data_IF_647513210290
#
_entry.id   IF_647513210290
#
_cell.length_a   1.000
_cell.length_b   1.000
_cell.length_c   1.000
_cell.angle_alpha   90.00
_cell.angle_beta   90.00
_cell.angle_gamma   90.00
#
_symmetry.space_group_name_H-M   'P 1'
#
loop_
_entity.id
_entity.type
_entity.pdbx_description
1 polymer ?
#
# COMPACT_ATOMS: atom_id res chain seq x y z
N UNK A 1 -1.40 -11.10 31.11
CA UNK A 1 -0.67 -11.21 30.01
C UNK A 1 -1.00 -12.05 29.00
N UNK A 2 -1.88 -13.05 29.04
CA UNK A 2 -2.27 -13.65 28.27
C UNK A 2 -3.46 -13.62 26.82
N UNK A 3 -3.74 -12.16 26.67
CA UNK A 3 -5.11 -11.91 25.52
C UNK A 3 -4.16 -11.39 24.29
N UNK A 4 -2.68 -11.18 24.33
CA UNK A 4 -2.00 -10.35 23.79
C UNK A 4 -1.55 -11.58 22.72
N UNK A 5 -1.18 -12.52 23.36
CA UNK A 5 -0.06 -14.12 22.78
C UNK A 5 -1.23 -14.44 21.73
N UNK A 6 -2.26 -14.47 22.10
CA UNK A 6 -3.69 -15.76 22.09
C UNK A 6 -4.45 -14.44 20.71
N UNK A 7 -4.23 -13.14 20.52
CA UNK A 7 -4.62 -12.55 19.17
C UNK A 7 -3.08 -12.37 18.43
N UNK A 8 -1.86 -12.57 18.91
CA UNK A 8 -1.02 -12.56 17.66
C UNK A 8 -0.93 -14.16 17.18
N UNK A 9 -1.18 -15.17 17.52
CA UNK A 9 -1.27 -16.58 17.62
C UNK A 9 -3.03 -16.71 16.70
N UNK A 10 -3.78 -16.10 16.63
CA UNK A 10 -4.70 -15.75 15.63
C UNK A 10 -4.50 -15.08 14.59
N UNK A 11 -4.36 -14.03 14.13
CA UNK A 11 -3.08 -13.17 13.48
C UNK A 11 -2.25 -13.96 12.48
N UNK A 12 -1.35 -14.73 13.34
CA UNK A 12 -0.85 -15.28 12.34
C UNK A 12 -1.47 -16.70 11.58
N UNK A 13 -2.36 -17.11 11.99
CA UNK A 13 -2.99 -18.43 11.84
C UNK A 13 -3.85 -17.33 10.04
N UNK A 14 -4.48 -16.97 10.63
CA UNK A 14 -5.51 -16.02 9.45
C UNK A 14 -4.23 -15.36 8.29
N UNK A 15 -2.91 -15.01 8.65
CA UNK A 15 -2.20 -14.75 7.81
C UNK A 15 -1.76 -15.58 6.75
N UNK A 16 -1.28 -17.03 7.41
CA UNK A 16 -0.99 -17.92 6.52
C UNK A 16 -1.87 -18.50 6.17
N UNK A 17 -2.94 -18.83 6.23
CA UNK A 17 -4.44 -18.96 5.64
C UNK A 17 -4.50 -18.31 4.67
N UNK A 18 -4.11 -17.05 4.53
CA UNK A 18 -4.41 -15.85 3.40
C UNK A 18 -3.60 -15.67 2.51
N UNK A 19 -2.41 -16.13 2.99
CA UNK A 19 -0.92 -16.07 2.07
C UNK A 19 -1.28 -17.65 1.12
N UNK A 20 -1.45 -18.50 1.87
CA UNK A 20 -1.82 -19.54 0.46
C UNK A 20 -2.91 -19.31 -0.52
N UNK A 21 -4.18 -18.13 0.26
CA UNK A 21 -5.25 -18.48 -0.85
C UNK A 21 -4.47 -17.38 -1.30
N UNK A 22 -3.57 -16.66 -1.50
CA UNK A 22 -3.31 -15.40 -2.76
C UNK A 22 -2.38 -16.39 -3.36
N UNK A 23 -1.36 -17.38 -2.98
CA UNK A 23 -0.68 -18.17 -4.09
C UNK A 23 -1.41 -18.93 -4.71
N UNK A 24 -2.30 -19.68 -4.09
CA UNK A 24 -3.38 -20.33 -5.00
C UNK A 24 -4.14 -19.44 -6.47
N UNK A 25 -4.57 -18.53 -5.91
CA UNK A 25 -4.89 -17.38 -6.87
C UNK A 25 -3.60 -17.15 -7.76
N UNK A 26 -3.19 -16.52 -7.19
CA UNK A 26 -1.80 -16.65 -8.51
C UNK A 26 -1.28 -17.32 -9.19
N UNK A 27 -1.52 -18.12 -8.61
CA UNK A 27 -0.75 -19.55 -9.39
C UNK A 27 -1.81 -19.96 -10.86
N UNK A 28 -3.08 -20.05 -10.56
CA UNK A 28 -4.49 -19.97 -11.41
C UNK A 28 -3.80 -19.10 -12.97
N UNK A 29 -3.74 -18.06 -11.54
CA UNK A 29 -4.02 -16.45 -12.83
C UNK A 29 -2.78 -16.25 -13.69
N UNK A 30 -1.41 -16.98 -13.06
CA UNK A 30 -0.19 -16.72 -14.15
C UNK A 30 -0.16 -17.67 -15.21
N UNK A 31 -0.62 -19.42 -14.84
CA UNK A 31 -1.15 -20.46 -15.39
C UNK A 31 -1.92 -20.42 -16.71
N UNK A 32 -3.26 -19.77 -16.09
CA UNK A 32 -4.05 -18.90 -17.52
C UNK A 32 -3.73 -17.68 -18.15
N UNK A 33 -2.85 -17.12 -17.95
CA UNK A 33 -1.90 -15.99 -18.68
C UNK A 33 -1.17 -16.63 -19.69
N UNK A 34 -0.30 -17.07 -18.91
CA UNK A 34 0.23 -18.08 -19.67
C UNK A 34 0.19 -18.79 -21.20
N UNK A 35 -1.14 -19.74 -20.93
CA UNK A 35 -1.65 -20.41 -21.52
C UNK A 35 -2.09 -19.47 -23.12
N UNK A 36 -3.02 -17.97 -22.80
CA UNK A 36 -3.08 -17.34 -23.20
C UNK A 36 -2.17 -16.58 -24.16
N UNK A 37 -0.97 -16.17 -23.68
CA UNK A 37 0.69 -15.63 -24.05
C UNK A 37 0.80 -16.76 -25.20
N UNK A 38 0.71 -18.07 -25.04
CA UNK A 38 1.51 -19.04 -25.56
C UNK A 38 0.67 -19.30 -26.96
N UNK A 39 -0.89 -19.01 -26.80
CA UNK A 39 -1.84 -18.79 -28.23
C UNK A 39 -1.42 -17.23 -28.76
N UNK A 40 -1.08 -16.30 -28.50
CA UNK A 40 -1.07 -15.46 -29.08
C UNK A 40 0.58 -15.41 -29.64
N UNK A 41 1.89 -15.98 -29.22
CA UNK A 41 2.63 -16.32 -29.79
C UNK A 41 2.79 -17.05 -31.26
N UNK A 42 2.08 -17.99 -31.18
CA UNK A 42 1.61 -19.11 -32.46
C UNK A 42 0.90 -18.17 -33.63
N UNK A 43 0.16 -16.98 -33.31
CA UNK A 43 -0.50 -16.23 -34.42
C UNK A 43 0.54 -15.75 -35.19
N UNK A 44 0.13 -15.32 -36.03
CA UNK A 44 0.62 -14.32 -37.58
C UNK A 44 0.49 -13.02 -37.20
N UNK A 45 -1.44 -12.58 -37.38
CA UNK A 45 -1.43 -12.07 -37.51
C UNK A 45 -1.74 -10.71 -36.21
N UNK A 46 -1.83 -9.46 -35.90
CA UNK A 46 -1.74 -8.51 -34.74
C UNK A 46 -2.80 -8.88 -34.49
N UNK A 47 -3.94 -8.18 -35.24
CA UNK A 47 -5.37 -8.39 -34.90
C UNK A 47 -5.54 -9.79 -34.42
N UNK A 48 -5.70 -10.75 -34.96
CA UNK A 48 -5.92 -12.10 -33.89
C UNK A 48 -4.98 -12.33 -32.63
N UNK A 49 -3.85 -11.70 -32.75
CA UNK A 49 -3.10 -11.74 -31.11
C UNK A 49 -4.11 -10.91 -30.59
N UNK A 50 -4.49 -9.64 -30.85
CA UNK A 50 -4.92 -8.70 -30.17
C UNK A 50 -6.77 -9.59 -29.84
N UNK A 51 -7.53 -9.68 -30.41
CA UNK A 51 -8.49 -10.52 -30.24
C UNK A 51 -8.35 -11.93 -29.10
N UNK A 52 -7.51 -12.58 -29.38
CA UNK A 52 -7.07 -13.68 -28.23
C UNK A 52 -6.76 -13.47 -27.02
N UNK A 53 -6.05 -12.05 -26.81
CA UNK A 53 -5.97 -11.42 -25.47
C UNK A 53 -6.89 -10.88 -24.76
N UNK A 54 -8.05 -9.89 -26.01
CA UNK A 54 -9.24 -9.35 -25.15
C UNK A 54 -10.22 -10.70 -24.70
N UNK A 55 -10.17 -11.53 -25.65
CA UNK A 55 -10.81 -12.82 -24.89
C UNK A 55 -10.41 -13.24 -23.65
N UNK A 56 -9.05 -13.62 -23.64
CA UNK A 56 -8.36 -13.86 -21.91
C UNK A 56 -8.94 -13.01 -21.10
N UNK A 57 -8.85 -11.50 -21.32
CA UNK A 57 -9.33 -10.51 -20.72
C UNK A 57 -10.68 -10.51 -20.19
N UNK A 58 -11.57 -10.71 -21.20
CA UNK A 58 -12.99 -10.54 -20.93
C UNK A 58 -13.28 -12.08 -19.40
N UNK A 59 -12.75 -13.19 -20.04
CA UNK A 59 -12.41 -14.07 -18.98
C UNK A 59 -12.00 -14.03 -17.20
N UNK A 60 -10.94 -13.19 -17.39
CA UNK A 60 -10.63 -12.53 -15.75
C UNK A 60 -11.57 -11.74 -15.71
N UNK A 61 -12.29 -10.59 -16.04
CA UNK A 61 -13.08 -10.00 -16.09
C UNK A 61 -14.30 -10.33 -15.19
N UNK A 62 -14.73 -11.76 -16.22
CA UNK A 62 -16.30 -12.70 -15.81
C UNK A 62 -15.78 -12.81 -14.45
N UNK A 63 -15.00 -13.25 -14.26
CA UNK A 63 -14.78 -14.32 -13.16
C UNK A 63 -14.58 -13.06 -11.72
N UNK A 64 -14.97 -11.95 -12.32
CA UNK A 64 -14.12 -10.66 -11.34
C UNK A 64 -12.84 -10.47 -10.69
N UNK A 65 -12.08 -11.42 -11.08
CA UNK A 65 -10.35 -11.04 -11.01
C UNK A 65 -9.74 -10.14 -11.51
N UNK A 66 -10.09 -9.61 -12.41
CA UNK A 66 -9.83 -7.86 -13.42
C UNK A 66 -10.88 -7.50 -13.02
N UNK A 67 -10.62 -6.06 -12.63
CA UNK A 67 -11.68 -4.41 -12.83
C UNK A 67 -11.23 -3.91 -13.73
N UNK A 68 -11.92 -3.51 -15.24
CA UNK A 68 -11.56 -3.46 -15.87
C UNK A 68 -11.20 -1.52 -15.51
N UNK A 69 -10.34 -0.82 -15.79
CA UNK A 69 -10.50 0.49 -15.66
C UNK A 69 -11.66 1.42 -15.97
N UNK A 70 -12.14 2.65 -15.51
CA UNK A 70 -13.69 2.84 -15.87
C UNK A 70 -13.55 3.22 -17.49
N UNK A 71 -12.10 3.74 -18.40
CA UNK A 71 -12.11 4.41 -19.62
C UNK A 71 -12.06 3.31 -20.42
N UNK A 72 -11.82 1.87 -20.29
CA UNK A 72 -12.01 1.09 -21.09
C UNK A 72 -12.89 0.04 -21.05
N UNK A 73 -13.46 -0.10 -22.55
CA UNK A 73 -14.41 -0.94 -23.48
C UNK A 73 -14.16 -1.42 -23.97
N UNK A 74 -14.52 -2.70 -23.10
CA UNK A 74 -14.05 -4.41 -24.12
C UNK A 74 -14.91 -4.33 -24.91
N UNK A 75 -16.06 -4.26 -25.07
CA UNK A 75 -17.31 -4.07 -26.10
C UNK A 75 -16.57 -3.22 -27.44
N UNK A 76 -16.19 -2.01 -27.32
CA UNK A 76 -16.08 -1.26 -28.37
C UNK A 76 -14.67 -1.76 -28.46
N UNK A 77 -13.93 -1.88 -28.06
CA UNK A 77 -12.11 -2.67 -28.27
C UNK A 77 -12.29 -3.71 -29.41
N UNK A 78 -13.70 -4.57 -28.75
CA UNK A 78 -14.28 -6.05 -30.00
C UNK A 78 -14.37 -5.59 -30.80
N UNK A 79 -15.59 -4.43 -31.19
CA UNK A 79 -16.00 -4.10 -32.28
C UNK A 79 -14.79 -3.55 -33.49
N UNK A 80 -14.00 -2.43 -32.97
CA UNK A 80 -12.87 -1.89 -33.67
C UNK A 80 -11.63 -3.32 -34.04
N UNK A 81 -11.20 -4.35 -33.22
CA UNK A 81 -10.75 -5.14 -33.73
C UNK A 81 -11.39 -6.17 -34.69
N UNK A 82 -12.57 -6.46 -35.17
CA UNK A 82 -13.65 -6.64 -35.90
C UNK A 82 -13.16 -5.36 -36.99
N UNK A 83 -13.50 -4.43 -37.21
CA UNK A 83 -13.52 -3.45 -37.91
C UNK A 83 -12.55 -3.24 -38.70
N UNK A 84 -11.15 -3.86 -37.93
CA UNK A 84 -9.81 -3.29 -38.63
C UNK A 84 -9.36 -4.87 -39.82
N UNK A 85 -10.28 -5.55 -39.57
CA UNK A 85 -10.32 -6.71 -41.05
C UNK A 85 -10.66 -5.86 -42.42
N UNK A 86 -11.65 -4.86 -42.25
CA UNK A 86 -12.20 -4.18 -43.51
C UNK A 86 -11.62 -2.73 -43.65
N UNK A 87 -11.15 -2.04 -42.72
CA UNK A 87 -10.97 -0.83 -42.23
C UNK A 87 -9.79 -0.06 -42.47
N UNK A 88 -9.39 0.03 -43.84
CA UNK A 88 -7.47 0.25 -43.59
C UNK A 88 -7.09 1.13 -42.53
N UNK A 89 -8.26 2.36 -42.15
CA UNK A 89 -8.06 3.80 -41.12
C UNK A 89 -7.72 3.10 -40.47
N UNK A 90 -7.40 1.95 -39.41
CA UNK A 90 -7.30 1.19 -38.21
C UNK A 90 -5.53 0.77 -38.37
N UNK A 91 -5.08 1.66 -38.03
CA UNK A 91 -3.33 1.67 -38.01
C UNK A 91 -2.81 0.42 -37.28
N UNK A 92 -1.77 -0.08 -37.65
CA UNK A 92 -0.84 -0.89 -37.36
C UNK A 92 -0.65 -0.82 -35.91
N UNK A 93 -0.24 0.46 -35.43
CA UNK A 93 -0.07 1.26 -33.95
C UNK A 93 -1.21 1.40 -33.50
N UNK A 94 -2.07 1.61 -33.31
CA UNK A 94 -3.74 1.47 -32.64
C UNK A 94 -3.93 -0.05 -32.72
N UNK A 95 -3.39 -1.24 -33.38
CA UNK A 95 -3.20 -2.43 -32.97
C UNK A 95 -2.41 -2.70 -32.07
N UNK A 96 -1.49 -2.54 -31.85
CA UNK A 96 0.28 -2.26 -31.10
C UNK A 96 -0.48 -1.93 -29.80
N UNK A 97 -1.11 -0.75 -30.00
CA UNK A 97 -1.78 -0.32 -28.82
C UNK A 97 -2.45 -0.89 -27.28
N UNK A 98 -3.68 -1.19 -28.77
CA UNK A 98 -4.27 -2.10 -27.91
C UNK A 98 -4.18 -3.45 -27.23
N UNK A 99 -2.92 -4.07 -27.98
CA UNK A 99 -2.07 -5.14 -27.39
C UNK A 99 -1.71 -5.09 -26.49
N UNK A 100 -0.64 -3.93 -26.05
CA UNK A 100 0.15 -3.81 -24.94
C UNK A 100 -0.78 -2.67 -23.61
N UNK A 101 -1.85 -2.37 -24.31
CA UNK A 101 -2.73 -1.62 -23.22
C UNK A 101 -3.41 -2.88 -22.22
N UNK A 102 -3.84 -4.10 -23.48
CA UNK A 102 -4.56 -5.09 -22.81
C UNK A 102 -3.53 -6.30 -21.77
N UNK A 103 -2.30 -6.60 -22.17
CA UNK A 103 -1.15 -7.32 -21.83
C UNK A 103 -0.62 -5.93 -20.58
N UNK A 104 -0.61 -4.81 -20.52
CA UNK A 104 -0.08 -4.07 -19.38
C UNK A 104 -1.51 -4.60 -17.77
N UNK A 105 -2.36 -4.84 -18.25
CA UNK A 105 -3.88 -4.88 -17.52
C UNK A 105 -3.67 -6.45 -16.88
N UNK A 106 -3.04 -7.11 -17.74
CA UNK A 106 -3.01 -8.69 -17.46
C UNK A 106 -2.02 -8.61 -16.24
N UNK A 107 -0.65 -7.47 -16.50
CA UNK A 107 0.50 -7.59 -15.59
C UNK A 107 0.45 -7.14 -14.90
N UNK A 108 -0.26 -5.41 -14.53
CA UNK A 108 -0.67 -5.16 -13.50
C UNK A 108 -1.51 -6.22 -12.70
N UNK A 109 -2.67 -6.96 -13.12
CA UNK A 109 -2.80 -8.13 -11.99
C UNK A 109 -1.89 -8.95 -11.56
N UNK A 110 -0.74 -9.65 -12.22
CA UNK A 110 0.36 -10.30 -11.85
C UNK A 110 0.98 -9.37 -10.30
N UNK A 111 1.20 -8.49 -10.85
CA UNK A 111 2.10 -7.28 -10.14
C UNK A 111 0.86 -7.31 -8.85
N UNK A 112 -0.27 -7.20 -8.53
CA UNK A 112 -0.81 -7.18 -7.48
C UNK A 112 -0.41 -8.75 -6.59
N UNK A 113 -0.76 -9.47 -7.29
CA UNK A 113 -0.12 -10.79 -6.43
C UNK A 113 1.11 -10.85 -6.14
N UNK A 114 1.86 -10.49 -6.39
CA UNK A 114 3.53 -9.93 -5.86
C UNK A 114 3.20 -9.10 -4.80
N UNK A 115 2.51 -8.01 -4.85
CA UNK A 115 2.84 -7.32 -4.08
C UNK A 115 1.48 -8.01 -2.55
N UNK A 116 0.64 -8.01 -2.38
CA UNK A 116 -0.33 -9.16 -2.10
C UNK A 116 0.56 -10.30 -1.22
N UNK A 117 1.80 -10.75 -2.08
CA UNK A 117 2.39 -11.77 -1.19
C UNK A 117 3.78 -11.25 -0.68
N UNK A 118 4.10 -10.29 -0.80
CA UNK A 118 4.89 -9.82 -0.43
C UNK A 118 4.72 -9.03 1.18
N UNK A 119 3.38 -8.36 1.13
CA UNK A 119 2.90 -7.75 2.14
C UNK A 119 2.51 -9.08 3.27
N UNK A 120 2.21 -9.95 2.92
CA UNK A 120 1.48 -11.67 3.99
C UNK A 120 3.18 -11.49 4.09
N UNK A 121 4.17 -11.90 3.75
CA UNK A 121 5.64 -12.27 4.43
C UNK A 121 6.16 -11.26 5.05
N UNK A 122 6.06 -9.99 5.03
CA UNK A 122 6.41 -8.96 5.61
C UNK A 122 5.92 -8.77 7.24
N UNK A 123 4.06 -8.74 7.11
CA UNK A 123 3.25 -9.30 8.13
C UNK A 123 3.57 -10.43 8.93
N UNK A 124 3.89 -11.98 8.20
CA UNK A 124 4.71 -13.04 9.12
C UNK A 124 5.85 -12.17 9.62
N UNK A 125 6.84 -12.02 8.98
CA UNK A 125 8.36 -11.34 10.12
C UNK A 125 7.57 -10.85 11.15
N UNK A 126 6.92 -9.59 11.02
CA UNK A 126 6.81 -9.02 12.23
C UNK A 126 6.28 -9.53 13.24
N UNK A 127 4.59 -10.78 13.32
CA UNK A 127 4.41 -11.21 13.63
C UNK A 127 5.76 -12.10 14.47
N UNK A 128 6.69 -12.63 13.66
CA UNK A 128 7.50 -13.80 14.25
C UNK A 128 8.31 -13.18 15.06
N UNK A 129 9.06 -11.74 15.10
CA UNK A 129 10.00 -10.93 15.54
C UNK A 129 8.85 -10.49 16.94
N UNK A 130 7.82 -10.22 16.87
CA UNK A 130 6.93 -10.32 18.25
C UNK A 130 7.27 -11.30 18.70
N UNK A 131 6.92 -12.42 18.72
CA UNK A 131 6.83 -13.66 19.57
C UNK A 131 8.37 -14.12 20.03
N UNK A 132 9.35 -13.49 19.35
CA UNK A 132 10.35 -13.96 19.45
C UNK A 132 11.30 -12.72 20.47
N UNK A 133 10.61 -12.16 21.30
CA UNK A 133 11.03 -11.34 22.38
C UNK A 133 11.90 -12.69 23.38
N UNK A 134 13.32 -12.73 23.51
CA UNK A 134 13.88 -13.34 24.42
C UNK A 134 13.01 -12.83 25.81
N UNK A 135 12.85 -13.98 26.90
CA UNK A 135 12.53 -13.73 28.27
C UNK A 135 13.84 -12.81 28.93
N UNK A 136 13.94 -12.32 29.36
CA UNK A 136 15.03 -11.32 30.58
C UNK A 136 16.11 -12.13 30.59
N UNK A 137 17.38 -12.97 30.00
CA UNK A 137 17.84 -13.48 30.39
C UNK A 137 18.95 -13.88 29.23
N UNK A 138 18.93 -14.27 28.20
CA UNK A 138 19.92 -15.04 27.46
C UNK A 138 20.04 -13.71 26.06
N UNK A 139 21.75 -13.68 25.73
CA UNK A 139 22.65 -12.27 25.26
C UNK A 139 22.85 -12.90 24.12
N UNK A 140 22.09 -12.91 23.13
CA UNK A 140 22.68 -13.29 21.94
C UNK A 140 22.83 -12.18 21.17
N UNK A 141 24.35 -12.15 20.72
CA UNK A 141 24.97 -10.59 20.67
C UNK A 141 24.99 -9.94 19.02
N UNK A 142 24.21 -9.75 18.64
CA UNK A 142 23.73 -9.15 17.22
C UNK A 142 24.18 -7.67 17.72
N UNK A 143 25.68 -7.46 17.85
CA UNK A 143 25.95 -6.08 18.00
C UNK A 143 25.37 -4.91 17.09
N UNK A 144 24.56 -4.98 16.58
CA UNK A 144 23.95 -3.53 15.82
C UNK A 144 22.91 -3.35 16.34
N UNK A 145 21.91 -4.13 17.23
CA UNK A 145 20.81 -3.63 17.63
C UNK A 145 20.91 -2.75 19.42
N UNK A 146 22.04 -3.30 19.83
CA UNK A 146 22.12 -2.78 21.22
C UNK A 146 22.84 -1.94 21.54
N UNK A 147 23.40 -1.27 20.24
CA UNK A 147 24.24 0.53 20.37
C UNK A 147 22.39 1.18 19.82
N UNK A 148 21.88 0.90 18.80
CA UNK A 148 20.62 1.68 18.33
C UNK A 148 19.34 1.95 19.29
N UNK A 149 19.63 0.65 20.24
CA UNK A 149 18.41 0.55 21.25
C UNK A 149 18.92 1.63 22.56
N UNK A 150 19.77 1.72 23.11
CA UNK A 150 20.69 1.95 23.76
C UNK A 150 20.27 3.60 24.08
N UNK A 151 20.81 4.10 22.80
CA UNK A 151 21.20 5.64 22.01
C UNK A 151 19.57 6.19 22.01
N UNK A 152 18.77 5.39 21.21
CA UNK A 152 17.24 5.79 21.03
C UNK A 152 16.88 5.57 22.53
N UNK A 153 16.82 4.87 22.93
CA UNK A 153 16.46 4.71 24.82
C UNK A 153 16.90 6.19 25.72
N UNK A 154 17.75 6.47 25.41
CA UNK A 154 18.46 7.56 26.00
C UNK A 154 18.25 9.07 25.12
N UNK A 155 18.36 8.63 24.16
CA UNK A 155 17.41 9.85 23.00
C UNK A 155 15.73 10.48 23.95
N UNK A 156 14.58 9.03 23.87
CA UNK A 156 13.38 8.96 24.82
C UNK A 156 13.53 9.71 25.91
N UNK A 157 14.50 9.31 26.74
CA UNK A 157 14.62 9.88 28.09
C UNK A 157 14.92 11.13 27.72
N UNK A 158 15.80 11.82 27.24
CA UNK A 158 16.22 13.34 27.12
C UNK A 158 15.05 13.92 26.98
N UNK A 159 14.12 13.53 25.68
CA UNK A 159 13.03 14.13 25.22
C UNK A 159 12.22 14.17 26.02
N UNK A 160 12.04 12.88 27.11
CA UNK A 160 10.87 12.96 27.89
C UNK A 160 11.22 14.04 28.98
N UNK A 161 12.06 14.19 29.41
CA UNK A 161 12.90 15.07 30.35
C UNK A 161 12.64 16.47 30.02
N UNK A 162 12.46 16.85 28.79
CA UNK A 162 12.37 18.32 28.13
C UNK A 162 10.76 18.64 28.30
N UNK A 163 10.10 17.77 27.84
CA UNK A 163 9.34 18.22 27.47
C UNK A 163 7.83 17.53 28.41
N UNK A 164 8.18 16.63 29.47
CA UNK A 164 7.40 16.76 30.62
C UNK A 164 8.27 17.19 31.81
N UNK A 165 8.94 18.31 31.66
CA UNK A 165 9.59 18.61 33.02
C UNK A 165 8.76 20.15 32.74
N UNK A 166 8.03 21.15 33.85
CA UNK A 166 7.41 21.59 34.27
C UNK A 166 8.39 22.95 33.94
N UNK A 167 8.09 23.71 32.78
CA UNK A 167 8.81 24.81 32.69
C UNK A 167 8.51 26.29 33.42
N UNK A 168 9.32 26.22 34.25
CA UNK A 168 9.21 27.08 34.78
C UNK A 168 9.20 28.55 34.81
N UNK A 169 7.88 28.97 34.65
CA UNK A 169 7.55 30.23 34.01
C UNK A 169 7.33 31.54 34.76
N UNK A 170 7.78 32.42 34.78
CA UNK A 170 7.94 33.36 35.87
C UNK A 170 6.58 34.27 35.19
N UNK A 171 5.78 33.57 36.64
CA UNK A 171 4.24 34.52 35.89
C UNK A 171 3.93 35.74 36.43
N UNK A 172 4.90 36.46 37.29
CA UNK A 172 4.96 37.64 37.82
C UNK A 172 5.13 38.30 36.61
N UNK A 173 6.32 38.40 35.55
CA UNK A 173 6.97 39.25 34.42
C UNK A 173 6.16 38.53 33.42
N UNK A 174 5.17 37.62 32.89
CA UNK A 174 4.73 37.77 31.99
C UNK A 174 3.43 38.88 32.71
N UNK A 175 2.87 38.60 33.66
CA UNK A 175 1.52 39.81 34.26
C UNK A 175 1.49 40.75 33.82
N UNK A 176 3.02 41.30 34.11
CA UNK A 176 3.64 42.89 34.35
C UNK A 176 3.86 42.99 32.91
N UNK A 177 4.48 42.03 32.06
CA UNK A 177 4.27 42.51 30.37
C UNK A 177 3.29 42.31 29.60
N UNK A 178 1.96 41.48 29.88
CA UNK A 178 0.56 42.41 29.46
C UNK A 178 0.05 43.10 29.72
N UNK A 179 0.13 43.07 31.51
CA UNK A 179 -0.38 44.51 31.99
C UNK A 179 0.24 45.86 31.07
N UNK A 180 1.48 46.32 31.06
CA UNK A 180 1.98 47.15 30.34
C UNK A 180 1.26 46.81 28.96
N UNK A 181 1.41 45.96 28.44
CA UNK A 181 0.88 46.17 26.81
C UNK A 181 -0.57 46.44 26.67
N UNK A 182 -1.14 46.33 27.53
CA UNK A 182 -2.76 45.93 27.43
C UNK A 182 -3.78 46.98 28.86
N UNK A 183 -3.08 47.52 29.21
CA UNK A 183 -3.41 48.30 30.72
C UNK A 183 -2.85 50.47 30.15
N UNK A 184 -1.55 49.86 29.03
CA UNK A 184 -1.37 51.09 28.65
C UNK A 184 -1.73 51.83 27.47
N UNK A 185 -3.47 51.23 27.02
CA UNK A 185 -4.13 52.21 25.83
C UNK A 185 -5.92 51.66 26.34
N UNK A 186 -6.64 52.87 26.68
CA UNK A 186 -7.83 52.51 27.25
C UNK A 186 -8.68 51.60 26.21
N UNK A 187 -8.22 51.60 24.67
CA UNK A 187 -9.48 50.96 23.88
C UNK A 187 -8.53 49.60 24.28
N UNK A 188 -7.56 49.13 24.55
CA UNK A 188 -7.12 48.00 24.01
C UNK A 188 -7.20 47.35 25.57
N UNK A 189 -7.47 48.11 27.27
CA UNK A 189 -8.28 47.47 28.13
C UNK A 189 -9.36 47.31 28.51
N UNK A 190 -10.34 48.12 27.49
CA UNK A 190 -11.53 48.07 27.64
C UNK A 190 -12.21 46.65 26.32
N UNK A 191 -11.28 46.12 25.56
CA UNK A 191 -11.34 44.93 24.37
C UNK A 191 -10.75 43.71 25.69
N UNK A 192 -10.03 43.78 26.48
CA UNK A 192 -9.32 43.07 27.52
C UNK A 192 -11.23 42.57 28.10
N UNK A 193 -11.27 43.12 28.99
CA UNK A 193 -12.38 43.28 30.08
C UNK A 193 -13.98 42.42 29.04
N UNK A 194 -14.05 42.35 28.05
CA UNK A 194 -14.84 42.08 27.33
C UNK A 194 -14.49 40.35 26.47
N UNK A 195 -13.19 40.19 26.97
CA UNK A 195 -13.18 38.82 26.60
C UNK A 195 -13.19 37.48 27.84
N UNK A 196 -13.19 38.43 28.84
CA UNK A 196 -12.94 38.00 30.42
C UNK A 196 -14.57 37.80 30.85
#
# INVERSE_FOLDING_TARGET
MAPTEALSETLSSITSVKIDEITKQRRIFEDAKAKILEQVEAESKLRVKALILLDGLEKFITTGEIKPPLKFSLQNTRQFLKQAEYDPSISRKQLEDWQAKILNMMDTHSLKFEYASLCGRLVEECLSTTASCPKPGTKTDFGFETLAETEMLDQRMKWEALVFSPFNTDAIALQTHLDRLFKSSTAASDAYTKLR
#
